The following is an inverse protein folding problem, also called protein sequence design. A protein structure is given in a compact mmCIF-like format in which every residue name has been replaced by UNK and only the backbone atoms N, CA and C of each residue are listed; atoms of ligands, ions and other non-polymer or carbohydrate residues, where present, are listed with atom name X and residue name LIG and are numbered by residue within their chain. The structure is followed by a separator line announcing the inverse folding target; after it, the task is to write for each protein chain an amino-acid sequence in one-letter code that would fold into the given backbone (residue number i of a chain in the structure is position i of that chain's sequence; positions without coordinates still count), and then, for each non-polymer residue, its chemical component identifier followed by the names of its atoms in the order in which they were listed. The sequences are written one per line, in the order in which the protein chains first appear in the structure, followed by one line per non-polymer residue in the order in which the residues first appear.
data_IF_176609779827
#
_entry.id   IF_176609779827
#
_cell.length_a   1.000
_cell.length_b   1.000
_cell.length_c   1.000
_cell.angle_alpha   90.00
_cell.angle_beta   90.00
_cell.angle_gamma   90.00
#
_symmetry.space_group_name_H-M   'P 1'
#
loop_
_entity.id
_entity.type
_entity.pdbx_description
1 polymer ?
#
# COMPACT_ATOMS: atom_id res chain seq x y z
N UNK A 1 -7.64 37.60 6.56
CA UNK A 1 -6.24 37.09 6.84
C UNK A 1 -5.59 36.39 5.86
N UNK A 2 -4.25 36.53 5.78
CA UNK A 2 -4.37 35.92 4.42
C UNK A 2 -4.59 34.27 4.82
N UNK A 3 -4.81 33.68 3.50
CA UNK A 3 -4.69 32.05 4.30
C UNK A 3 -3.37 31.70 3.54
N UNK A 4 -2.59 31.61 4.33
CA UNK A 4 -1.04 30.91 4.31
C UNK A 4 -0.77 30.00 5.29
N UNK A 5 0.15 28.68 5.07
CA UNK A 5 0.76 27.80 5.89
C UNK A 5 1.35 28.13 6.81
N UNK A 6 1.00 27.64 8.09
CA UNK A 6 1.07 28.23 9.22
C UNK A 6 2.76 27.80 9.04
N UNK A 7 3.77 28.64 9.61
CA UNK A 7 5.27 28.40 9.67
C UNK A 7 5.84 27.14 10.06
N UNK A 8 5.11 27.01 11.39
CA UNK A 8 5.21 25.25 11.73
C UNK A 8 5.41 24.10 10.67
N UNK A 9 4.20 24.33 9.78
CA UNK A 9 4.34 23.32 9.19
C UNK A 9 4.92 23.39 7.49
N UNK A 10 5.40 24.74 7.37
CA UNK A 10 5.96 25.04 5.97
C UNK A 10 6.51 23.65 5.71
N UNK A 11 7.77 22.60 6.11
CA UNK A 11 8.58 22.09 5.58
C UNK A 11 7.40 20.43 4.93
N UNK A 12 6.30 20.65 5.39
CA UNK A 12 5.44 19.36 5.16
C UNK A 12 5.00 19.77 3.48
N UNK A 13 5.15 20.99 3.12
CA UNK A 13 4.72 21.49 1.71
C UNK A 13 5.92 22.31 0.85
N UNK A 14 7.22 21.74 1.46
CA UNK A 14 8.44 21.41 0.61
C UNK A 14 8.12 20.74 -1.23
N UNK A 15 8.16 21.57 -2.08
CA UNK A 15 8.35 20.23 -2.90
C UNK A 15 8.89 19.22 -2.85
N UNK A 16 8.97 17.96 -3.38
CA UNK A 16 10.00 16.84 -3.57
C UNK A 16 10.22 15.96 -4.39
N UNK A 17 10.97 15.85 -5.21
CA UNK A 17 11.50 14.74 -6.22
C UNK A 17 11.39 13.36 -6.18
N UNK A 18 10.87 12.44 -7.13
CA UNK A 18 10.80 11.25 -6.98
C UNK A 18 12.22 10.90 -7.72
N UNK A 19 12.38 9.33 -7.33
CA UNK A 19 13.19 9.24 -8.15
C UNK A 19 14.04 9.04 -9.41
N UNK A 20 13.39 9.29 -10.32
CA UNK A 20 12.70 9.52 -12.08
C UNK A 20 13.07 11.15 -12.28
N UNK A 21 12.79 12.02 -11.02
CA UNK A 21 12.89 13.60 -11.21
C UNK A 21 11.56 13.93 -11.28
N UNK A 22 10.48 13.28 -11.31
CA UNK A 22 9.10 13.98 -11.05
C UNK A 22 9.45 14.59 -9.80
N UNK A 23 8.66 15.66 -10.08
CA UNK A 23 8.35 16.82 -8.86
C UNK A 23 6.61 16.40 -8.23
N UNK A 24 6.82 16.12 -6.74
CA UNK A 24 5.67 16.17 -5.90
C UNK A 24 5.19 18.01 -5.52
N UNK A 25 4.15 18.70 -5.27
CA UNK A 25 3.96 19.93 -5.13
C UNK A 25 4.15 19.82 -3.07
N UNK A 26 3.90 18.65 -2.41
CA UNK A 26 4.22 18.91 -0.91
C UNK A 26 4.77 17.17 -0.65
N UNK A 27 4.62 17.17 0.39
CA UNK A 27 5.48 15.55 1.31
C UNK A 27 4.47 14.81 1.39
N UNK A 28 3.30 15.06 1.40
CA UNK A 28 2.10 13.85 1.55
C UNK A 28 2.01 12.70 0.43
N UNK A 29 1.12 11.68 0.93
CA UNK A 29 0.95 11.01 -0.18
C UNK A 29 -0.22 10.38 0.85
N UNK A 30 -1.73 9.91 -0.40
CA UNK A 30 -2.37 9.35 0.00
C UNK A 30 -2.00 7.55 -0.38
N UNK A 31 -2.36 6.97 1.43
CA UNK A 31 -1.29 5.42 0.91
C UNK A 31 -2.73 4.57 0.96
N UNK A 32 -2.52 3.23 0.48
CA UNK A 32 -3.42 1.95 0.07
C UNK A 32 -3.68 2.42 1.59
N UNK A 33 -5.19 1.54 1.33
CA UNK A 33 -6.47 1.78 2.29
C UNK A 33 -7.66 0.53 1.81
N UNK A 34 -7.40 -0.58 2.00
CA UNK A 34 -8.42 -1.48 1.72
C UNK A 34 -9.70 -0.53 1.75
N UNK A 35 -10.49 -0.98 0.63
CA UNK A 35 -11.96 -0.18 0.66
C UNK A 35 -12.81 -1.32 0.85
N UNK A 36 -12.91 -2.30 -0.01
CA UNK A 36 -14.10 -3.74 -0.02
C UNK A 36 -14.54 -2.77 -1.15
N UNK A 37 -15.00 -1.64 -1.99
CA UNK A 37 -15.75 -0.98 -2.64
C UNK A 37 -15.97 -1.99 -4.43
N UNK A 38 -14.91 -2.72 -4.58
CA UNK A 38 -14.89 -3.46 -5.95
C UNK A 38 -16.34 -4.46 -5.64
N UNK A 39 -16.56 -4.87 -7.23
CA UNK A 39 -17.80 -6.40 -6.77
C UNK A 39 -16.66 -7.40 -6.75
N UNK A 40 -17.24 -8.59 -6.32
CA UNK A 40 -16.61 -10.29 -5.98
C UNK A 40 -15.29 -9.94 -6.70
N UNK A 41 -15.67 -10.08 -7.70
CA UNK A 41 -15.21 -10.39 -9.00
C UNK A 41 -13.79 -9.64 -9.19
N UNK A 42 -14.08 -7.99 -8.59
CA UNK A 42 -12.55 -7.56 -8.57
C UNK A 42 -13.05 -5.72 -9.75
N UNK A 43 -14.47 -6.18 -10.25
CA UNK A 43 -14.30 -5.26 -11.05
C UNK A 43 -14.67 -3.54 -10.07
N UNK A 44 -13.92 -2.88 -10.81
CA UNK A 44 -13.92 -1.30 -10.46
C UNK A 44 -15.85 -0.80 -10.46
N UNK A 45 -15.97 -0.19 -9.20
CA UNK A 45 -17.62 0.29 -9.01
C UNK A 45 -17.48 2.09 -9.25
N UNK A 46 -18.62 2.50 -9.25
CA UNK A 46 -19.00 3.67 -9.23
C UNK A 46 -18.12 4.41 -7.59
N UNK A 47 -19.54 3.48 -6.21
CA UNK A 47 -19.02 3.99 -5.86
C UNK A 47 -17.43 4.22 -5.75
N UNK A 48 -16.19 3.44 -5.69
CA UNK A 48 -15.20 3.34 -5.37
C UNK A 48 -14.61 4.50 -6.75
N UNK A 49 -15.43 4.87 -7.71
CA UNK A 49 -14.20 6.07 -8.31
C UNK A 49 -14.73 7.23 -7.54
N UNK A 50 -16.23 7.69 -7.50
CA UNK A 50 -16.44 8.74 -6.79
C UNK A 50 -15.70 8.77 -5.56
N UNK A 51 -15.22 7.70 -4.84
CA UNK A 51 -14.26 7.59 -3.61
C UNK A 51 -13.49 8.32 -3.85
N UNK A 52 -12.55 7.85 -4.73
CA UNK A 52 -11.42 8.61 -5.95
C UNK A 52 -10.98 9.98 -5.77
N UNK A 53 -12.67 9.90 -6.91
CA UNK A 53 -12.63 11.48 -7.32
C UNK A 53 -12.60 12.61 -5.87
N UNK A 54 -13.65 12.44 -5.39
CA UNK A 54 -13.81 13.17 -4.10
C UNK A 54 -12.04 13.55 -2.96
N UNK A 55 -10.82 12.67 -3.31
CA UNK A 55 -10.12 12.17 -2.99
C UNK A 55 -9.15 12.80 -4.15
N UNK A 56 -9.23 13.26 -5.14
CA UNK A 56 -8.05 13.88 -5.75
C UNK A 56 -7.28 14.94 -5.20
N UNK A 57 -8.11 16.09 -4.69
CA UNK A 57 -7.04 17.17 -4.23
C UNK A 57 -6.32 16.50 -2.89
N UNK A 58 -6.29 15.04 -2.67
CA UNK A 58 -5.83 14.80 -0.72
C UNK A 58 -4.11 15.27 -0.82
N UNK A 59 -3.80 14.78 -1.55
CA UNK A 59 -2.16 14.42 -1.76
C UNK A 59 -1.65 14.49 -3.30
N UNK A 60 -0.50 15.04 -3.69
CA UNK A 60 0.06 14.83 -5.27
C UNK A 60 0.15 13.55 -5.72
N UNK A 61 0.81 12.53 -4.86
CA UNK A 61 0.74 11.08 -4.77
C UNK A 61 -0.57 10.15 -3.93
N UNK A 62 -0.76 9.06 -4.98
CA UNK A 62 -1.85 8.46 -4.28
C UNK A 62 -1.69 7.18 -4.86
N UNK A 63 -2.10 6.07 -3.82
CA UNK A 63 -1.40 4.77 -4.04
C UNK A 63 -3.13 4.22 -3.63
N UNK A 64 -3.59 3.39 -4.82
CA UNK A 64 -5.36 2.67 -4.94
C UNK A 64 -5.01 1.65 -3.40
N UNK A 65 -6.40 0.92 -3.11
CA UNK A 65 -6.39 -0.25 -2.56
C UNK A 65 -5.66 -1.30 -3.41
N UNK A 66 -5.42 -2.38 -2.60
CA UNK A 66 -4.24 -3.90 -3.09
C UNK A 66 -5.32 -4.65 -4.39
N UNK A 67 -4.60 -4.24 -5.82
CA UNK A 67 -5.18 -4.76 -6.55
C UNK A 67 -4.19 -6.56 -6.65
N UNK A 68 -5.06 -6.98 -7.23
CA UNK A 68 -4.76 -8.64 -6.78
C UNK A 68 -4.57 -9.17 -8.36
N UNK A 69 -3.59 -9.41 -8.93
CA UNK A 69 -2.99 -10.09 -9.63
C UNK A 69 -3.58 -11.14 -10.55
N UNK A 70 -4.00 -12.29 -9.78
CA UNK A 70 -4.39 -13.60 -10.32
C UNK A 70 -5.46 -14.31 -9.78
N UNK A 71 -6.50 -15.19 -9.85
CA UNK A 71 -7.49 -15.74 -9.08
C UNK A 71 -6.71 -16.17 -7.67
N UNK A 72 -5.50 -16.80 -7.55
CA UNK A 72 -5.31 -17.24 -6.01
C UNK A 72 -4.35 -16.34 -5.33
N UNK A 73 -4.53 -15.51 -6.11
CA UNK A 73 -3.75 -14.11 -5.38
C UNK A 73 -4.42 -13.06 -4.34
N UNK A 74 -6.54 -13.38 -4.57
CA UNK A 74 -6.84 -12.23 -3.43
C UNK A 74 -6.99 -12.84 -2.25
N UNK A 75 -7.07 -11.59 -1.08
CA UNK A 75 -7.34 -11.82 0.40
C UNK A 75 -8.41 -11.02 0.39
N UNK A 76 -9.40 -9.98 -0.06
CA UNK A 76 -10.47 -9.32 0.23
C UNK A 76 -10.97 -9.80 -0.74
N UNK A 77 -12.40 -9.91 -0.41
CA UNK A 77 -13.46 -10.22 -1.19
C UNK A 77 -14.13 -8.84 -2.17
N UNK A 78 -14.07 -8.29 -2.19
CA UNK A 78 -14.45 -6.43 -2.82
C UNK A 78 -13.31 -5.83 -2.97
N UNK A 79 -11.79 -6.51 -3.08
CA UNK A 79 -11.23 -5.73 -3.69
C UNK A 79 -10.99 -5.91 -5.15
N UNK A 80 -10.39 -4.84 -6.01
CA UNK A 80 -9.78 -4.69 -7.21
C UNK A 80 -9.20 -5.97 -8.25
N UNK A 81 -9.28 -5.77 -9.22
CA UNK A 81 -8.58 -7.46 -9.92
C UNK A 81 -7.79 -6.09 -11.01
N UNK A 82 -6.55 -6.82 -11.22
CA UNK A 82 -5.54 -6.81 -12.66
C UNK A 82 -5.28 -7.75 -13.44
N UNK A 83 -6.29 -9.11 -12.84
CA UNK A 83 -5.67 -10.24 -13.45
C UNK A 83 -6.01 -10.24 -14.89
N UNK A 84 -6.67 -10.08 -15.25
CA UNK A 84 -6.88 -10.04 -16.97
C UNK A 84 -7.83 -8.87 -17.80
N UNK A 85 -7.44 -8.49 -18.98
CA UNK A 85 -7.77 -7.07 -19.40
C UNK A 85 -9.00 -6.91 -19.31
N UNK A 86 -10.00 -7.40 -18.94
CA UNK A 86 -11.41 -6.58 -19.15
C UNK A 86 -11.77 -6.26 -17.74
N UNK A 87 -10.62 -6.14 -16.56
CA UNK A 87 -10.58 -5.27 -15.72
C UNK A 87 -10.34 -3.34 -15.83
N UNK A 88 -9.17 -3.96 -17.37
CA UNK A 88 -8.46 -2.23 -17.91
C UNK A 88 -9.81 -0.94 -17.61
N UNK A 89 -11.03 -1.28 -18.48
CA UNK A 89 -11.78 -0.39 -18.78
C UNK A 89 -12.44 0.33 -17.28
N UNK A 90 -12.65 -0.27 -15.70
CA UNK A 90 -12.88 -0.22 -14.55
C UNK A 90 -11.55 0.67 -14.24
N UNK A 91 -10.68 0.05 -14.36
CA UNK A 91 -9.58 0.50 -13.56
C UNK A 91 -8.83 2.12 -14.85
N UNK A 92 -9.17 1.94 -15.70
CA UNK A 92 -9.21 3.42 -16.26
C UNK A 92 -10.25 4.33 -15.83
N UNK A 93 -11.45 4.17 -15.33
CA UNK A 93 -12.56 5.22 -14.51
C UNK A 93 -11.69 5.79 -13.11
N UNK A 94 -10.93 4.62 -12.86
CA UNK A 94 -10.27 5.07 -10.98
C UNK A 94 -9.32 5.91 -11.48
N UNK A 95 -7.99 5.33 -12.07
CA UNK A 95 -7.32 6.33 -12.52
C UNK A 95 -7.54 7.31 -13.28
N UNK A 96 -8.70 7.74 -14.14
CA UNK A 96 -9.38 9.10 -14.51
C UNK A 96 -9.55 9.61 -13.56
N UNK A 97 -10.12 9.56 -11.95
CA UNK A 97 -11.01 9.97 -10.95
C UNK A 97 -9.34 10.26 -10.24
N UNK A 98 -8.63 9.57 -9.75
CA UNK A 98 -7.36 9.99 -8.84
C UNK A 98 -6.94 11.34 -9.51
N UNK A 99 -6.67 11.39 -10.73
CA UNK A 99 -5.62 12.19 -11.86
C UNK A 99 -6.44 13.67 -11.76
N UNK A 100 -7.78 13.80 -11.33
CA UNK A 100 -8.24 14.80 -11.85
C UNK A 100 -8.19 16.30 -11.52
N UNK A 101 -7.03 16.16 -10.32
CA UNK A 101 -6.78 17.58 -9.63
C UNK A 101 -5.04 17.37 -10.01
N UNK A 102 -4.03 16.73 -10.79
CA UNK A 102 -3.39 16.48 -11.13
C UNK A 102 -2.71 15.67 -9.91
N UNK A 103 -3.38 15.21 -9.14
CA UNK A 103 -2.30 13.76 -8.51
C UNK A 103 -1.78 12.36 -9.52
N UNK A 104 -0.41 12.30 -8.91
CA UNK A 104 -0.28 11.06 -9.62
C UNK A 104 -0.76 9.68 -9.15
N UNK A 105 -1.49 9.12 -9.76
CA UNK A 105 -2.43 7.99 -10.05
C UNK A 105 -1.67 6.81 -9.81
N UNK A 106 -1.10 6.07 -8.81
CA UNK A 106 -0.38 4.83 -8.89
C UNK A 106 -1.30 3.27 -7.95
N UNK A 107 -0.95 2.77 -9.20
CA UNK A 107 -1.78 1.00 -9.12
C UNK A 107 -1.06 0.04 -7.46
N UNK A 108 -1.62 -0.44 -6.79
CA UNK A 108 -0.35 -1.20 -6.09
C UNK A 108 -1.42 -2.51 -6.20
N UNK A 109 -0.02 -3.44 -6.92
CA UNK A 109 -0.08 -4.53 -7.34
C UNK A 109 0.40 -5.85 -5.95
N UNK A 110 -0.57 -6.51 -6.30
CA UNK A 110 -0.78 -7.50 -4.70
C UNK A 110 -0.67 -8.87 -5.18
N UNK A 111 -0.03 -9.85 -4.34
CA UNK A 111 -0.64 -10.99 -3.69
C UNK A 111 -0.82 -11.59 -2.43
N UNK A 112 -1.40 -12.10 -1.89
CA UNK A 112 -1.75 -12.59 -0.76
C UNK A 112 -0.90 -14.15 -0.24
N UNK A 113 -0.58 -14.46 -1.18
CA UNK A 113 0.15 -15.66 -1.49
C UNK A 113 -0.45 -16.83 0.13
N UNK A 114 -0.09 -16.99 1.19
CA UNK A 114 -0.69 -17.99 2.21
C UNK A 114 -2.37 -17.27 2.52
N UNK A 115 -2.24 -16.09 2.68
CA UNK A 115 -3.01 -15.59 3.00
C UNK A 115 -4.56 -15.34 2.43
N UNK A 116 -4.59 -15.73 1.01
CA UNK A 116 -5.41 -15.65 0.08
C UNK A 116 -6.84 -16.84 0.28
N UNK A 117 -7.77 -15.85 1.31
CA UNK A 117 -8.56 -16.23 2.06
C UNK A 117 -9.73 -16.78 0.49
N UNK A 118 -9.96 -15.61 -0.39
CA UNK A 118 -11.03 -15.95 -1.45
C UNK A 118 -10.28 -16.88 -2.13
N UNK A 119 -9.00 -17.08 -2.67
CA UNK A 119 -8.91 -18.58 -3.48
C UNK A 119 -9.11 -20.02 -2.08
N UNK A 120 -8.92 -19.63 -1.36
CA UNK A 120 -9.00 -20.69 -0.16
C UNK A 120 -10.61 -21.24 -0.71
N UNK A 121 -11.37 -20.07 -0.25
CA UNK A 121 -12.90 -20.09 -0.61
C UNK A 121 -13.61 -20.98 -1.66
N UNK A 122 -12.86 -20.21 -2.95
CA UNK A 122 -13.78 -20.59 -4.06
C UNK A 122 -12.48 -21.53 -4.89
N UNK A 123 -11.48 -21.83 -4.48
CA UNK A 123 -10.93 -23.12 -5.19
C UNK A 123 -10.03 -24.06 -4.26
N UNK A 124 -10.49 -24.04 -2.78
CA UNK A 124 -10.01 -24.87 -1.61
C UNK A 124 -8.69 -25.28 -1.59
N UNK A 125 -7.90 -23.85 -2.19
CA UNK A 125 -6.62 -24.03 -2.34
C UNK A 125 -5.70 -22.86 -1.94
N UNK A 126 -4.79 -22.73 -0.95
CA UNK A 126 -3.89 -21.67 -1.09
C UNK A 126 -2.43 -21.99 -1.09
N UNK A 127 -1.53 -20.96 -2.02
CA UNK A 127 0.10 -21.36 -2.38
C UNK A 127 1.02 -20.23 -1.13
N UNK A 128 1.87 -20.72 -1.07
CA UNK A 128 2.80 -19.70 -0.38
C UNK A 128 4.44 -20.28 -0.55
N UNK A 129 5.65 -20.06 -0.48
CA UNK A 129 6.83 -20.18 -0.38
C UNK A 129 6.88 -21.66 -0.20
N UNK A 130 6.60 -22.21 1.40
CA UNK A 130 6.96 -23.67 1.44
C UNK A 130 5.18 -24.14 1.88
N UNK A 131 5.12 -25.11 1.75
CA UNK A 131 4.27 -26.16 2.40
C UNK A 131 3.63 -25.69 4.03
N UNK A 132 2.63 -25.60 4.31
CA UNK A 132 2.42 -25.15 5.75
C UNK A 132 1.16 -25.08 6.72
N UNK A 133 0.93 -25.76 7.52
CA UNK A 133 -0.52 -25.68 8.24
C UNK A 133 -0.43 -24.03 8.82
N UNK A 134 -1.54 -23.17 8.72
CA UNK A 134 -1.10 -21.75 9.19
C UNK A 134 -2.20 -21.90 10.03
N UNK A 135 -2.10 -21.27 11.31
CA UNK A 135 -2.80 -21.19 12.32
C UNK A 135 -3.66 -20.26 12.83
N UNK A 136 -3.73 -19.14 12.03
CA UNK A 136 -3.62 -17.91 12.23
C UNK A 136 -3.38 -16.89 11.00
N UNK A 137 -4.77 -16.19 10.74
CA UNK A 137 -6.03 -15.72 11.48
C UNK A 137 -7.28 -16.83 11.14
N UNK A 138 -6.76 -17.70 10.62
CA UNK A 138 -8.28 -18.73 10.66
C UNK A 138 -6.80 -20.51 10.15
N UNK A 139 -7.38 -21.46 10.26
CA UNK A 139 -6.58 -22.61 10.41
C UNK A 139 -6.70 -23.12 8.51
N UNK A 140 -5.57 -23.27 7.96
CA UNK A 140 -6.19 -24.12 6.71
C UNK A 140 -4.35 -25.08 6.26
N UNK A 141 -4.65 -25.15 5.17
CA UNK A 141 -3.39 -25.67 4.69
C UNK A 141 -2.83 -24.99 3.88
N UNK A 142 -1.48 -24.57 3.14
CA UNK A 142 -0.53 -24.08 2.50
C UNK A 142 0.05 -25.25 1.82
N UNK A 143 -0.16 -25.09 0.48
CA UNK A 143 0.53 -25.65 -0.33
C UNK A 143 1.92 -24.72 -0.93
N UNK A 144 3.04 -25.66 -1.39
CA UNK A 144 4.49 -25.05 -1.62
C UNK A 144 4.07 -24.68 -2.80
N UNK A 145 4.37 -23.71 -3.61
CA UNK A 145 4.77 -22.85 -5.14
C UNK A 145 5.96 -24.06 -5.52
N UNK A 146 5.43 -25.03 -6.56
CA UNK A 146 6.34 -25.24 -7.44
C UNK A 146 6.98 -24.25 -8.51
N UNK A 147 8.35 -24.10 -9.05
CA UNK A 147 8.97 -23.38 -9.68
C UNK A 147 8.26 -22.85 -10.62
N UNK A 148 7.39 -23.99 -11.50
CA UNK A 148 6.83 -23.05 -12.87
C UNK A 148 5.73 -22.38 -12.30
N UNK A 149 5.07 -22.58 -10.89
CA UNK A 149 3.85 -21.24 -9.94
C UNK A 149 4.56 -20.03 -9.72
N UNK A 150 6.16 -20.48 -9.18
CA UNK A 150 6.93 -18.78 -9.25
C UNK A 150 6.63 -18.29 -10.22
N UNK A 151 7.61 -19.09 -11.61
CA UNK A 151 7.61 -18.36 -13.06
C UNK A 151 6.62 -17.57 -13.57
N UNK A 152 5.12 -18.28 -13.48
CA UNK A 152 3.84 -17.79 -13.71
C UNK A 152 3.60 -17.04 -12.48
N UNK A 153 3.73 -16.76 -11.60
CA UNK A 153 3.34 -15.55 -10.55
C UNK A 153 4.26 -14.21 -11.04
N UNK A 154 5.27 -14.22 -11.04
CA UNK A 154 6.52 -13.31 -11.82
C UNK A 154 5.77 -12.69 -12.87
N UNK A 155 5.20 -13.44 -13.79
CA UNK A 155 5.08 -13.12 -15.23
C UNK A 155 3.12 -12.49 -14.93
N UNK A 156 2.70 -12.77 -14.03
CA UNK A 156 1.82 -12.28 -13.48
C UNK A 156 1.79 -10.75 -12.89
N UNK A 157 2.49 -10.31 -12.18
CA UNK A 157 2.87 -9.39 -12.18
C UNK A 157 3.52 -7.99 -13.44
N UNK A 158 3.95 -8.44 -14.32
CA UNK A 158 4.51 -8.20 -15.52
C UNK A 158 3.14 -7.76 -16.54
N UNK A 159 2.25 -8.83 -16.41
CA UNK A 159 0.97 -8.62 -17.08
C UNK A 159 0.15 -7.44 -16.24
N UNK A 160 0.52 -7.49 -15.38
CA UNK A 160 -0.28 -6.35 -14.32
C UNK A 160 -0.28 -5.02 -14.56
N UNK A 161 1.47 -4.97 -14.59
CA UNK A 161 2.06 -3.46 -15.14
C UNK A 161 1.53 -3.16 -15.92
N UNK A 162 1.63 -4.50 -17.49
CA UNK A 162 1.34 -3.91 -18.93
C UNK A 162 -0.64 -3.21 -18.59
N UNK A 163 -1.19 -3.79 -18.01
CA UNK A 163 -2.60 -3.32 -17.93
C UNK A 163 -2.94 -2.21 -16.73
N UNK A 164 -2.08 -2.00 -15.76
CA UNK A 164 -1.82 -0.85 -15.65
C UNK A 164 -1.50 0.40 -16.47
N UNK A 165 -0.23 0.59 -17.30
CA UNK A 165 -0.04 1.15 -18.07
C UNK A 165 -1.52 1.03 -19.14
N UNK A 166 -1.83 0.35 -19.67
CA UNK A 166 -3.15 0.53 -20.93
C UNK A 166 -4.34 1.29 -19.95
N UNK A 167 -4.47 1.36 -18.59
CA UNK A 167 -5.42 1.82 -17.85
C UNK A 167 -5.06 3.54 -17.60
N UNK A 168 -4.02 3.30 -18.21
CA UNK A 168 -3.84 4.96 -17.77
C UNK A 168 -3.41 5.53 -15.99
N UNK A 169 -2.43 4.02 -15.69
CA UNK A 169 -1.82 4.98 -14.37
C UNK A 169 -0.61 5.44 -14.44
N UNK A 170 -0.44 6.79 -13.75
CA UNK A 170 0.88 7.07 -13.82
C UNK A 170 2.40 6.74 -12.96
N UNK A 171 1.94 5.16 -12.30
CA UNK A 171 2.60 3.99 -12.02
C UNK A 171 1.86 2.98 -11.45
N UNK A 172 3.04 2.17 -10.77
CA UNK A 172 2.64 0.79 -10.28
C UNK A 172 3.62 0.53 -8.69
N UNK A 173 2.93 0.15 -7.65
CA UNK A 173 3.32 0.40 -6.38
C UNK A 173 3.60 -1.34 -5.83
N UNK A 174 5.16 -1.99 -6.28
CA UNK A 174 4.83 -3.18 -5.61
C UNK A 174 4.90 -3.70 -4.42
N UNK A 175 3.83 -3.99 -3.65
CA UNK A 175 3.33 -4.47 -2.68
C UNK A 175 4.62 -5.46 -2.20
N UNK A 176 5.44 -5.53 -0.95
CA UNK A 176 6.27 -6.55 -0.14
C UNK A 176 6.33 -5.90 1.18
N UNK A 177 5.13 -6.09 1.45
CA UNK A 177 4.56 -5.11 3.28
C UNK A 177 4.06 -6.10 3.59
N UNK A 178 3.71 -6.58 5.13
CA UNK A 178 2.35 -7.08 5.56
C UNK A 178 2.24 -8.44 5.21
N UNK A 179 3.32 -9.05 5.61
CA UNK A 179 3.71 -10.74 4.84
C UNK A 179 2.80 -10.95 3.88
N UNK A 180 2.61 -10.53 2.66
CA UNK A 180 1.87 -10.65 1.79
C UNK A 180 3.15 -11.69 1.15
N UNK A 181 3.13 -11.98 -0.24
CA UNK A 181 3.80 -13.03 -0.99
C UNK A 181 5.09 -12.95 -1.29
N UNK A 182 5.40 -11.63 -1.32
CA UNK A 182 6.78 -11.31 -1.52
C UNK A 182 7.96 -11.20 -0.49
N UNK A 183 7.16 -11.04 0.40
CA UNK A 183 7.48 -10.69 2.17
C UNK A 183 7.84 -11.96 2.29
N UNK A 184 6.85 -12.82 2.20
CA UNK A 184 6.86 -14.50 2.68
C UNK A 184 7.77 -15.45 1.65
N UNK A 185 8.25 -14.76 0.87
CA UNK A 185 9.41 -15.69 0.17
C UNK A 185 10.73 -14.97 0.93
N UNK A 186 10.81 -13.60 1.59
CA UNK A 186 12.04 -13.00 1.73
C UNK A 186 12.25 -13.36 3.31
N UNK A 187 10.85 -14.22 4.21
CA UNK A 187 11.36 -14.01 5.72
C UNK A 187 11.35 -15.56 5.86
N UNK A 188 12.33 -15.99 6.74
CA UNK A 188 12.60 -17.33 6.65
C UNK A 188 11.51 -18.09 7.84
N UNK A 189 10.23 -16.81 8.23
CA UNK A 189 9.57 -17.52 8.96
C UNK A 189 8.43 -18.32 7.91
N UNK A 190 8.31 -17.95 6.66
CA UNK A 190 7.13 -18.90 5.56
C UNK A 190 7.65 -19.54 4.88
N UNK A 191 9.33 -18.87 4.46
CA UNK A 191 10.13 -19.78 3.51
C UNK A 191 11.16 -20.81 3.84
N UNK A 192 10.76 -22.43 3.78
CA UNK A 192 11.42 -22.93 4.21
C UNK A 192 11.90 -24.34 3.25
N UNK A 193 11.81 -23.21 1.85
CA UNK A 193 12.56 -23.98 0.75
C UNK A 193 14.38 -24.34 0.51
N UNK A 194 14.59 -25.50 0.02
CA UNK A 194 15.52 -25.66 0.19
C UNK A 194 16.30 -25.45 -1.28
N UNK A 195 15.96 -24.59 -2.15
CA UNK A 195 16.30 -24.31 -3.79
C UNK A 195 16.52 -23.31 -4.11
N UNK A 196 16.62 -22.69 -5.06
CA UNK A 196 17.09 -21.66 -5.20
C UNK A 196 16.28 -20.41 -4.82
N UNK A 197 15.15 -20.53 -4.58
CA UNK A 197 14.20 -19.84 -3.54
C UNK A 197 14.09 -19.57 -2.23
N UNK A 198 15.07 -20.10 -1.95
CA UNK A 198 14.92 -20.93 -0.19
C UNK A 198 15.68 -19.84 0.37
N UNK A 199 15.59 -19.86 1.90
CA UNK A 199 16.11 -19.23 3.12
C UNK A 199 17.20 -19.44 3.44
N UNK A 200 17.90 -20.07 2.47
CA UNK A 200 19.55 -20.74 3.14
C UNK A 200 20.08 -19.56 3.29
N UNK A 201 19.96 -18.69 1.63
CA UNK A 201 21.53 -17.60 2.24
C UNK A 201 20.03 -16.12 1.44
N UNK A 202 20.65 -14.76 1.50
CA UNK A 202 20.14 -13.84 1.60
C UNK A 202 19.61 -13.50 -0.26
N UNK A 203 20.50 -14.01 -1.17
CA UNK A 203 20.29 -14.28 -2.43
C UNK A 203 19.55 -14.89 -2.82
N UNK A 204 19.07 -16.43 -1.75
CA UNK A 204 18.10 -16.78 -2.46
C UNK A 204 16.70 -16.34 -1.92
N UNK A 205 16.51 -16.14 -0.73
CA UNK A 205 15.06 -15.43 -0.15
C UNK A 205 14.88 -14.45 -1.00
N UNK A 206 15.62 -13.67 -1.20
CA UNK A 206 15.55 -12.33 -1.89
C UNK A 206 15.12 -12.49 -3.56
N UNK A 207 15.37 -13.74 -3.88
CA UNK A 207 15.52 -13.73 -5.64
C UNK A 207 14.27 -14.03 -5.93
N UNK A 208 13.02 -14.07 -5.82
CA UNK A 208 11.55 -14.19 -5.97
C UNK A 208 11.23 -12.68 -6.22
N UNK A 209 11.85 -11.43 -5.22
CA UNK A 209 11.15 -10.37 -5.09
C UNK A 209 12.54 -9.16 -6.56
N UNK A 210 13.65 -9.85 -6.25
CA UNK A 210 14.27 -9.01 -7.32
C UNK A 210 14.00 -9.37 -8.54
N UNK A 211 13.78 -10.91 -9.16
CA UNK A 211 13.05 -11.22 -10.12
C UNK A 211 11.47 -10.82 -10.87
N UNK A 212 10.70 -10.47 -9.55
CA UNK A 212 9.29 -9.36 -9.80
C UNK A 212 9.74 -7.89 -10.48
N UNK A 213 11.01 -7.25 -9.27
CA UNK A 213 11.41 -6.20 -10.12
C UNK A 213 11.83 -6.19 -11.26
N UNK A 214 12.59 -6.71 -11.70
CA UNK A 214 13.07 -7.19 -13.09
C UNK A 214 11.66 -7.53 -13.97
N UNK A 215 10.87 -8.20 -13.90
CA UNK A 215 10.28 -8.39 -14.96
C UNK A 215 8.99 -7.07 -14.78
N UNK A 216 9.11 -6.36 -13.93
CA UNK A 216 8.15 -4.97 -13.77
C UNK A 216 8.97 -4.33 -14.68
N UNK A 217 10.07 -4.14 -14.39
CA UNK A 217 11.04 -3.29 -14.95
C UNK A 217 11.04 -3.26 -16.42
N UNK A 218 11.38 -4.43 -16.97
CA UNK A 218 11.56 -4.76 -18.41
C UNK A 218 9.73 -4.12 -19.23
N UNK A 219 8.99 -4.64 -18.44
CA UNK A 219 7.45 -3.78 -18.77
C UNK A 219 7.55 -2.50 -18.97
N UNK A 220 8.13 -2.20 -18.00
CA UNK A 220 8.05 -0.01 -17.57
C UNK A 220 8.77 0.48 -19.26
N UNK A 221 10.19 -0.57 -19.45
CA UNK A 221 11.19 0.20 -20.28
C UNK A 221 10.29 -0.06 -21.54
N UNK A 222 9.61 -1.24 -21.89
CA UNK A 222 9.15 -1.23 -23.38
C UNK A 222 8.00 -0.73 -23.70
N UNK A 223 7.03 -0.47 -22.36
CA UNK A 223 5.81 0.03 -22.59
C UNK A 223 5.00 1.24 -22.18
N UNK A 224 5.73 2.01 -21.28
CA UNK A 224 5.31 2.91 -20.39
C UNK A 224 5.44 4.69 -20.59
N UNK A 225 4.88 5.32 -20.95
CA UNK A 225 5.18 6.17 -21.00
C UNK A 225 6.94 7.29 -20.16
N UNK A 226 6.85 8.36 -20.86
CA UNK A 226 8.23 8.51 -19.82
C UNK A 226 7.50 9.31 -18.52
N UNK A 227 8.20 9.06 -17.59
CA UNK A 227 7.96 9.53 -16.18
C UNK A 227 6.79 8.34 -15.09
N UNK A 228 7.12 7.50 -16.25
CA UNK A 228 5.92 6.40 -15.87
C UNK A 228 6.74 5.64 -13.62
N UNK A 229 6.17 5.80 -13.13
CA UNK A 229 6.22 5.40 -11.15
C UNK A 229 6.97 4.50 -11.15
N UNK A 230 7.70 3.61 -10.76
CA UNK A 230 7.52 2.69 -9.89
C UNK A 230 8.16 2.75 -8.48
N UNK A 231 6.92 2.44 -7.66
CA UNK A 231 7.03 2.33 -6.72
C UNK A 231 7.15 0.75 -5.67
N UNK A 232 7.73 1.00 -4.48
CA UNK A 232 7.83 0.01 -3.82
C UNK A 232 7.28 0.33 -2.07
N UNK A 233 7.04 -1.09 -1.76
CA UNK A 233 6.74 -1.23 -0.36
C UNK A 233 6.65 -2.11 0.28
N UNK A 234 7.45 -1.87 1.77
CA UNK A 234 8.15 -2.60 2.38
C UNK A 234 7.97 -2.40 3.88
N UNK A 235 8.16 -3.82 4.29
CA UNK A 235 8.36 -4.09 6.04
C UNK A 235 9.70 -4.20 6.22
N UNK A 236 10.74 -3.38 6.70
CA UNK A 236 11.46 -3.46 6.81
C UNK A 236 12.52 -4.53 7.69
N UNK A 237 11.92 -5.06 8.75
CA UNK A 237 12.61 -5.56 10.04
C UNK A 237 11.03 -6.91 9.93
N UNK A 238 10.67 -8.18 10.29
CA UNK A 238 10.47 -8.92 10.43
C UNK A 238 10.70 -10.27 12.12
N UNK A 239 10.40 -9.37 13.09
CA UNK A 239 10.06 -10.43 14.70
C UNK A 239 8.98 -11.15 14.99
N UNK A 240 9.46 -12.31 16.05
CA UNK A 240 7.98 -13.17 16.21
C UNK A 240 8.53 -13.00 18.01
N UNK A 241 8.29 -12.05 18.70
CA UNK A 241 9.18 -11.86 20.52
C UNK A 241 9.98 -11.36 20.24
N UNK A 242 10.63 -12.96 20.81
CA UNK A 242 12.86 -13.01 20.47
C UNK A 242 13.17 -13.20 19.25
N UNK A 243 12.39 -14.76 18.58
CA UNK A 243 12.75 -14.83 17.18
C UNK A 243 12.87 -13.62 16.48
N UNK A 244 13.81 -13.50 15.60
CA UNK A 244 14.62 -12.77 14.57
C UNK A 244 13.98 -13.48 12.88
N UNK A 245 13.12 -13.18 11.81
CA UNK A 245 13.22 -13.56 10.65
C UNK A 245 14.20 -12.65 9.85
N UNK A 246 14.10 -11.50 10.07
CA UNK A 246 15.18 -10.70 9.33
C UNK A 246 15.51 -9.48 9.96
N UNK A 247 16.51 -8.62 9.44
CA UNK A 247 16.74 -7.41 10.53
C UNK A 247 16.84 -6.35 9.25
N UNK A 248 16.67 -5.30 9.62
CA UNK A 248 16.76 -3.90 8.92
C UNK A 248 17.95 -4.26 7.76
N UNK A 249 19.10 -4.23 8.17
CA UNK A 249 20.21 -4.43 7.71
C UNK A 249 19.88 -5.73 6.42
N UNK A 250 19.69 -6.39 6.39
CA UNK A 250 19.29 -7.65 5.68
C UNK A 250 18.58 -7.33 4.61
N UNK A 251 17.05 -6.62 5.12
CA UNK A 251 16.04 -5.93 4.05
C UNK A 251 17.03 -4.64 3.33
N UNK A 252 17.47 -3.91 3.68
CA UNK A 252 18.53 -3.06 2.94
C UNK A 252 19.18 -3.62 1.94
N UNK A 253 19.58 -4.85 2.31
CA UNK A 253 20.46 -5.35 1.21
C UNK A 253 19.88 -5.66 -0.15
N UNK A 254 18.72 -6.23 0.45
CA UNK A 254 17.62 -6.75 -0.42
C UNK A 254 16.58 -5.94 -1.27
N UNK A 255 16.89 -4.45 -0.46
CA UNK A 255 15.97 -3.23 -1.56
C UNK A 255 17.54 -2.81 -2.76
N UNK A 256 19.07 -2.88 -2.33
CA UNK A 256 19.70 -2.64 -3.22
C UNK A 256 19.64 -3.86 -4.34
N UNK A 257 19.27 -4.98 -4.21
CA UNK A 257 19.46 -5.98 -5.25
C UNK A 257 18.53 -5.58 -6.16
N UNK A 258 17.43 -5.40 -5.47
CA UNK A 258 16.03 -4.51 -6.17
C UNK A 258 16.25 -3.81 -7.13
N UNK A 259 17.21 -2.79 -6.63
CA UNK A 259 17.45 -1.06 -7.06
C UNK A 259 19.11 -1.48 -8.27
N UNK A 260 19.54 -2.77 -8.25
CA UNK A 260 20.19 -2.78 -9.15
C UNK A 260 19.69 -3.65 -10.55
N UNK A 261 18.35 -4.05 -10.45
CA UNK A 261 17.50 -4.58 -11.54
C UNK A 261 16.52 -3.70 -12.08
N UNK A 262 16.03 -2.56 -11.04
CA UNK A 262 15.01 -1.96 -11.42
C UNK A 262 15.19 -0.55 -11.07
N UNK A 263 14.51 0.69 -11.91
CA UNK A 263 14.59 2.24 -11.03
C UNK A 263 13.19 2.57 -10.14
N UNK A 264 13.60 2.24 -8.44
CA UNK A 264 12.30 2.07 -7.71
C UNK A 264 12.73 4.23 -7.77
N UNK A 265 11.76 4.50 -7.89
CA UNK A 265 11.36 5.67 -7.42
C UNK A 265 10.69 6.55 -6.07
N UNK A 266 10.13 5.79 -5.42
CA UNK A 266 9.54 5.89 -3.88
C UNK A 266 9.83 4.50 -2.90
N UNK A 267 10.11 4.62 -1.77
CA UNK A 267 9.82 3.75 -0.89
C UNK A 267 9.22 3.87 0.54
N UNK A 268 7.79 3.20 0.32
CA UNK A 268 6.89 3.35 1.40
C UNK A 268 7.01 2.22 2.21
N UNK A 269 7.09 2.57 3.39
CA UNK A 269 7.47 1.60 4.47
C UNK A 269 5.83 1.76 5.39
N UNK A 270 5.84 -0.05 5.61
CA UNK A 270 4.55 -0.72 6.08
C UNK A 270 4.72 -1.76 6.43
N UNK A 271 4.21 -1.60 8.20
CA UNK A 271 4.03 -3.05 8.97
C UNK A 271 2.88 -2.77 9.48
N UNK A 272 2.67 -3.92 10.98
CA UNK A 272 1.52 -4.07 11.36
C UNK A 272 1.65 -3.01 12.63
N UNK A 273 0.76 -2.49 13.08
CA UNK A 273 1.10 -1.37 14.87
C UNK A 273 0.70 -0.08 14.75
N UNK A 274 0.47 0.48 15.86
CA UNK A 274 0.26 2.04 15.99
C UNK A 274 1.53 2.50 15.53
N UNK A 275 1.46 4.02 15.06
CA UNK A 275 2.47 4.98 14.71
C UNK A 275 4.20 3.91 14.63
N UNK A 276 3.52 3.23 13.53
CA UNK A 276 5.10 2.54 12.76
C UNK A 276 5.57 3.63 12.59
N UNK A 277 5.82 4.97 11.88
CA UNK A 277 6.23 5.80 12.06
C UNK A 277 7.54 5.94 13.11
N UNK A 278 7.59 5.74 14.50
CA UNK A 278 8.25 5.56 15.45
C UNK A 278 8.64 4.32 15.74
N UNK A 279 8.92 3.43 15.08
CA UNK A 279 8.61 1.85 15.58
C UNK A 279 10.49 1.74 15.72
N UNK A 280 11.32 1.43 16.50
CA UNK A 280 12.59 0.78 16.67
C UNK A 280 13.16 -0.27 16.69
N UNK A 281 14.06 -1.07 15.53
CA UNK A 281 14.79 -1.68 15.27
C UNK A 281 14.85 -2.57 16.47
N UNK A 282 14.30 -3.73 16.47
CA UNK A 282 14.55 -4.91 17.48
C UNK A 282 16.23 -5.49 17.39
N UNK A 283 16.21 -5.53 16.11
CA UNK A 283 17.45 -6.52 15.86
C UNK A 283 18.30 -5.99 15.16
N UNK A 284 19.44 -6.88 14.72
CA UNK A 284 20.64 -6.11 14.02
C UNK A 284 21.25 -5.30 14.21
N UNK A 285 22.07 -4.44 13.40
CA UNK A 285 23.36 -3.36 13.99
C UNK A 285 23.22 -1.90 14.85
N UNK A 286 21.75 -2.21 14.13
CA UNK A 286 21.35 -0.39 15.21
C UNK A 286 20.08 -0.82 15.66
N UNK A 287 19.72 -1.84 15.94
CA UNK A 287 19.04 -2.09 17.52
C UNK A 287 18.49 -0.79 18.38
N UNK A 288 17.55 -0.79 18.94
CA UNK A 288 16.93 0.73 19.12
C UNK A 288 16.90 1.97 18.67
N UNK A 289 17.52 1.75 17.32
CA UNK A 289 17.06 3.18 16.11
C UNK A 289 15.99 3.40 15.47
N UNK A 290 15.34 4.07 15.25
CA UNK A 290 13.66 4.13 14.45
C UNK A 290 14.23 3.38 13.19
N UNK A 291 13.38 2.77 12.61
CA UNK A 291 13.42 2.00 11.50
C UNK A 291 13.44 2.60 10.56
N UNK A 292 12.34 3.68 10.44
CA UNK A 292 12.57 4.70 9.06
C UNK A 292 13.87 5.42 8.93
N UNK A 293 14.32 6.10 10.02
CA UNK A 293 15.86 6.49 10.16
C UNK A 293 16.76 5.71 9.57
N UNK A 294 16.67 4.32 9.71
CA UNK A 294 17.63 3.35 9.16
C UNK A 294 17.38 3.64 7.87
N UNK A 295 16.61 3.04 7.74
CA UNK A 295 16.31 3.05 5.86
C UNK A 295 16.62 4.12 5.60
N UNK A 296 16.60 5.45 5.95
CA UNK A 296 16.29 6.41 5.06
C UNK A 296 18.09 6.93 5.17
N UNK A 297 18.91 6.33 6.26
CA UNK A 297 20.42 6.60 5.89
C UNK A 297 20.77 5.95 5.14
N UNK A 298 20.37 4.33 4.75
CA UNK A 298 20.68 3.91 3.85
C UNK A 298 20.22 3.45 2.27
N UNK A 299 19.62 4.68 2.23
CA UNK A 299 18.55 5.27 0.96
C UNK A 299 19.43 6.28 0.10
N UNK A 300 19.82 7.38 1.14
CA UNK A 300 20.48 8.06 1.00
C UNK A 300 19.87 8.95 -0.33
N UNK A 301 19.06 8.94 -0.53
CA UNK A 301 18.43 10.00 -1.53
C UNK A 301 18.52 9.84 -2.83
N UNK A 302 18.49 8.30 -2.87
CA UNK A 302 19.16 7.12 -4.11
C UNK A 302 16.81 7.60 -4.76
N UNK A 303 15.76 7.88 -3.80
CA UNK A 303 14.73 7.50 -3.76
C UNK A 303 14.38 7.93 -2.45
N UNK A 304 12.53 8.79 -2.45
CA UNK A 304 12.26 9.56 -1.11
C UNK A 304 11.57 8.09 -0.67
N UNK A 305 11.92 8.12 0.87
CA UNK A 305 11.04 7.42 1.75
C UNK A 305 10.09 8.09 2.59
N UNK A 306 9.14 7.22 2.48
CA UNK A 306 7.61 7.74 3.11
C UNK A 306 6.99 7.03 4.18
N UNK A 307 6.97 7.50 5.32
CA UNK A 307 6.77 7.25 6.80
C UNK A 307 5.36 6.91 6.92
N UNK A 308 4.91 5.91 7.27
CA UNK A 308 3.26 5.56 7.24
C UNK A 308 2.89 5.19 8.91
N UNK A 309 1.62 4.99 8.93
CA UNK A 309 1.15 4.27 9.85
C UNK A 309 0.62 5.06 11.68
N UNK A 310 -0.08 5.62 11.65
CA UNK A 310 -0.48 6.24 13.00
C UNK A 310 -0.54 7.39 12.57
N UNK A 311 -0.24 8.28 11.16
CA UNK A 311 -0.18 9.92 11.68
C UNK A 311 -1.67 9.80 11.15
N UNK A 312 -1.76 10.68 12.18
CA UNK A 312 -3.15 11.83 11.90
C UNK A 312 -3.62 12.57 12.64
N UNK A 313 -2.76 13.61 12.69
CA UNK A 313 -2.33 15.16 12.96
C UNK A 313 -1.14 15.79 11.81
N UNK A 314 -1.28 17.18 12.41
CA UNK A 314 0.01 17.89 11.92
C UNK A 314 1.15 17.65 12.16
N UNK A 315 0.51 17.09 13.35
CA UNK A 315 1.93 17.40 14.21
C UNK A 315 2.74 15.80 14.44
N UNK A 316 2.09 15.06 14.11
CA UNK A 316 2.58 13.82 13.92
C UNK A 316 3.28 13.50 12.70
N UNK A 317 1.99 14.23 11.50
CA UNK A 317 3.20 14.33 10.41
C UNK A 317 4.63 14.93 10.07
N UNK A 318 4.85 16.28 10.84
CA UNK A 318 6.19 17.12 11.52
C UNK A 318 6.78 16.00 11.83
N UNK A 319 6.33 15.44 12.78
CA UNK A 319 7.54 14.38 13.36
C UNK A 319 7.86 13.21 12.58
N UNK A 320 6.84 13.00 11.72
CA UNK A 320 7.05 11.66 11.08
C UNK A 320 8.65 12.14 9.86
N UNK A 321 8.36 13.65 9.25
CA UNK A 321 9.52 13.80 8.18
C UNK A 321 10.99 14.01 9.30
N UNK A 322 10.77 13.98 9.91
CA UNK A 322 12.26 13.46 11.39
C UNK A 322 13.32 12.47 10.95
N UNK A 323 11.66 11.47 10.32
CA UNK A 323 12.56 10.06 10.26
C UNK A 323 12.38 9.61 8.54
N UNK A 324 11.63 10.74 7.50
CA UNK A 324 11.21 10.25 6.27
C UNK A 324 11.33 11.12 5.39
N UNK A 325 11.54 11.00 4.12
CA UNK A 325 11.19 12.39 2.99
C UNK A 325 9.79 12.82 2.71
N UNK A 326 8.84 11.81 3.40
CA UNK A 326 7.24 11.78 2.83
C UNK A 326 6.56 11.47 3.98
N UNK A 327 5.58 11.67 3.86
CA UNK A 327 4.22 11.72 4.66
C UNK A 327 2.90 10.58 4.17
N UNK A 328 3.05 9.60 4.43
CA UNK A 328 1.85 8.60 4.03
C UNK A 328 0.74 8.76 4.65
N UNK A 329 -0.71 8.86 4.71
CA UNK A 329 -1.46 8.59 5.37
C UNK A 329 -2.93 8.17 4.52
N UNK A 330 -3.73 6.99 5.17
CA UNK A 330 -4.76 6.35 4.44
C UNK A 330 -6.26 6.81 5.26
N UNK A 331 -6.12 6.58 6.54
CA UNK A 331 -7.37 6.20 6.82
C UNK A 331 -8.02 7.75 7.51
N UNK A 332 -7.25 9.18 6.83
CA UNK A 332 -7.52 10.20 7.56
C UNK A 332 -7.91 11.09 6.45
N UNK A 333 -7.67 10.54 5.19
CA UNK A 333 -8.41 10.93 4.48
C UNK A 333 -9.23 10.06 3.72
N UNK A 334 -9.84 9.09 4.58
CA UNK A 334 -11.14 8.60 4.36
C UNK A 334 -12.37 9.91 5.34
N UNK A 335 -12.09 10.11 6.29
CA UNK A 335 -13.05 11.25 7.52
C UNK A 335 -12.50 12.63 6.93
N UNK A 336 -11.57 12.67 6.26
CA UNK A 336 -11.35 14.24 6.07
C UNK A 336 -10.33 14.35 4.80
N UNK A 337 -10.57 14.47 3.30
CA UNK A 337 -10.56 14.15 2.39
C UNK A 337 -9.60 15.96 2.38
N UNK A 338 -10.07 16.79 2.79
CA UNK A 338 -9.36 18.37 2.49
C UNK A 338 -8.39 18.32 3.46
N UNK A 339 -7.75 17.25 4.47
CA UNK A 339 -6.67 17.91 5.59
C UNK A 339 -5.54 18.47 4.81
N UNK A 340 -4.99 18.21 3.71
CA UNK A 340 -3.47 18.59 3.45
C UNK A 340 -3.96 20.51 3.19
N UNK A 341 -5.07 20.77 2.29
CA UNK A 341 -5.46 21.31 1.87
C UNK A 341 -6.20 22.54 3.16
N UNK A 342 -6.85 22.04 3.83
CA UNK A 342 -7.17 22.66 5.43
C UNK A 342 -5.52 23.77 5.90
N UNK A 343 -4.97 22.32 6.19
CA UNK A 343 -3.36 22.41 6.77
C UNK A 343 -2.80 23.89 5.53
N UNK A 344 -2.71 23.58 4.28
CA UNK A 344 -2.37 24.59 3.27
C UNK A 344 -2.78 25.77 3.62
N UNK A 345 -3.83 25.87 3.92
CA UNK A 345 -4.87 27.43 4.45
C UNK A 345 -4.62 27.88 6.04
N UNK A 346 -3.66 27.60 6.22
CA UNK A 346 -3.79 27.93 8.05
C UNK A 346 -4.99 27.44 8.58
N UNK A 347 -5.69 26.53 8.18
CA UNK A 347 -7.19 26.51 9.24
C UNK A 347 -6.44 24.86 9.45
N UNK A 348 -5.50 24.06 10.02
CA UNK A 348 -5.48 22.96 11.45
C UNK A 348 -6.39 23.13 12.39
N UNK A 349 -7.18 24.01 12.79
CA UNK A 349 -8.40 24.19 13.59
C UNK A 349 -9.66 23.82 13.20
N UNK A 350 -9.87 23.65 11.87
CA UNK A 350 -11.27 23.00 11.21
C UNK A 350 -10.49 21.78 10.74
N UNK A 351 -9.39 21.04 11.01
CA UNK A 351 -9.54 19.77 10.58
C UNK A 351 -10.53 19.01 11.51
N UNK A 352 -11.43 17.91 11.36
CA UNK A 352 -12.60 17.15 11.96
C UNK A 352 -12.03 15.48 11.44
N UNK A 353 -11.66 14.91 12.15
CA UNK A 353 -11.48 13.33 11.57
C UNK A 353 -12.71 12.63 12.16
N UNK A 354 -13.73 13.31 12.68
CA UNK A 354 -14.67 12.31 13.34
C UNK A 354 -16.01 12.87 12.33
N UNK A 355 -16.94 12.05 11.61
CA UNK A 355 -17.60 12.06 10.50
C UNK A 355 -18.94 11.96 11.03
N UNK A 356 -19.94 12.37 10.79
CA UNK A 356 -21.57 12.04 10.98
C UNK A 356 -22.39 11.47 9.70
N UNK A 357 -23.55 10.46 10.00
CA UNK A 357 -23.91 9.53 8.73
C UNK A 357 -24.59 10.12 7.82
N UNK A 358 -24.84 11.34 7.99
CA UNK A 358 -25.24 12.57 6.78
C UNK A 358 -24.19 12.79 6.04
N UNK A 359 -22.61 12.77 6.36
CA UNK A 359 -21.75 13.20 5.56
C UNK A 359 -21.05 12.20 4.84
N UNK A 360 -21.37 10.55 4.88
CA UNK A 360 -21.40 9.58 4.03
C UNK A 360 -21.12 9.76 2.55
N UNK A 361 -22.41 10.26 2.41
CA UNK A 361 -22.54 10.23 0.72
C UNK A 361 -21.86 11.87 0.43
N UNK A 362 -21.66 13.01 0.77
CA UNK A 362 -20.81 14.04 0.71
C UNK A 362 -18.95 13.74 0.94
N UNK A 363 -18.63 12.50 1.45
CA UNK A 363 -18.00 12.27 1.47
C UNK A 363 -16.87 11.04 0.59
N UNK A 364 -18.31 11.06 -0.21
CA UNK A 364 -18.65 9.99 -1.08
C UNK A 364 -17.71 8.64 -0.64
N UNK A 365 -18.05 8.24 0.82
CA UNK A 365 -18.00 6.98 1.40
C UNK A 365 -18.58 5.85 0.48
N UNK A 366 -18.20 4.63 0.48
CA UNK A 366 -19.05 3.56 -0.08
C UNK A 366 -19.87 2.64 1.14
N UNK A 367 -21.13 2.80 1.19
CA UNK A 367 -22.50 2.66 2.21
C UNK A 367 -21.79 0.79 2.37
N UNK A 368 -21.79 0.03 1.40
CA UNK A 368 -21.66 -1.60 1.63
C UNK A 368 -20.27 -1.77 2.08
N UNK A 369 -18.94 -0.57 1.86
CA UNK A 369 -17.62 -0.68 2.38
C UNK A 369 -17.53 -0.36 4.12
N UNK A 370 -18.59 0.75 4.31
CA UNK A 370 -18.48 1.15 5.70
C UNK A 370 -17.94 0.41 6.98
N UNK A 371 -18.66 -1.19 6.61
CA UNK A 371 -18.45 -1.35 8.20
C UNK A 371 -17.03 -2.06 7.98
N UNK A 372 -16.15 -2.50 6.90
CA UNK A 372 -15.24 -2.65 7.02
C UNK A 372 -13.46 -2.08 6.91
N UNK A 373 -14.53 -0.83 6.48
CA UNK A 373 -13.47 0.34 6.63
C UNK A 373 -13.23 1.15 7.99
N UNK A 374 -14.29 0.62 8.61
CA UNK A 374 -14.49 1.35 9.93
C UNK A 374 -13.39 0.20 10.43
N UNK A 375 -13.64 -1.23 10.31
CA UNK A 375 -12.92 -2.34 11.20
C UNK A 375 -11.26 -2.08 10.76
N UNK A 376 -10.78 -2.06 9.55
CA UNK A 376 -9.34 -1.65 9.07
C UNK A 376 -8.95 -0.58 10.12
N UNK A 377 -9.94 0.54 10.01
CA UNK A 377 -9.07 1.55 10.74
C UNK A 377 -8.91 1.53 12.33
N UNK A 378 -10.16 0.99 12.45
CA UNK A 378 -9.68 0.66 14.13
C UNK A 378 -8.70 -0.40 14.35
N UNK A 379 -8.76 -1.58 13.25
CA UNK A 379 -7.27 -2.25 13.82
C UNK A 379 -5.97 -1.38 13.91
N UNK A 380 -6.05 -0.68 12.68
CA UNK A 380 -5.13 0.19 13.03
C UNK A 380 -4.60 1.15 13.74
N UNK A 381 -6.18 1.52 14.47
CA UNK A 381 -5.55 2.59 15.43
C UNK A 381 -5.31 3.98 14.30
N UNK A 382 -5.33 4.12 13.48
CA UNK A 382 -4.65 4.97 12.55
C UNK A 382 -5.57 6.56 13.06
N UNK A 383 -6.67 6.42 13.42
CA UNK A 383 -7.53 7.69 13.62
C UNK A 383 -7.69 7.85 15.47
N UNK A 384 -8.33 8.95 15.95
CA UNK A 384 -8.08 9.12 17.29
C UNK A 384 -9.20 8.31 17.96
N UNK A 385 -9.24 7.50 19.17
CA UNK A 385 -9.73 6.96 19.39
C UNK A 385 -11.82 7.65 19.61
N UNK A 386 -11.65 8.44 19.81
CA UNK A 386 -13.18 9.79 19.90
C UNK A 386 -13.89 9.61 18.41
N UNK A 387 -12.76 9.82 17.60
CA UNK A 387 -13.32 9.59 16.08
C UNK A 387 -13.55 8.16 15.67
N UNK A 388 -12.94 6.94 16.24
CA UNK A 388 -13.27 5.31 16.15
C UNK A 388 -14.36 5.04 16.64
N UNK A 389 -14.37 5.31 17.86
CA UNK A 389 -15.96 5.55 18.80
C UNK A 389 -17.30 5.80 17.82
N UNK A 390 -17.04 7.06 17.32
CA UNK A 390 -18.36 7.70 16.69
C UNK A 390 -18.42 6.93 15.53
N UNK A 391 -17.37 6.45 14.51
CA UNK A 391 -17.58 5.64 13.16
C UNK A 391 -18.03 3.92 13.75
N UNK A 392 -17.57 3.17 14.93
CA UNK A 392 -18.42 2.33 15.23
C UNK A 392 -19.80 2.09 15.53
N UNK A 393 -20.27 3.59 16.07
CA UNK A 393 -21.51 3.30 16.15
C UNK A 393 -22.47 3.51 15.18
N UNK A 394 -21.66 4.15 13.74
CA UNK A 394 -22.53 4.58 13.00
C UNK A 394 -22.42 2.58 11.69
N UNK A 395 -21.54 1.93 12.52
CA UNK A 395 -21.58 0.53 11.36
C UNK A 395 -23.00 -0.02 10.98
N UNK A 396 -23.83 -0.12 12.30
CA UNK A 396 -25.09 -0.56 12.53
C UNK A 396 -26.50 -0.49 11.69
N UNK A 397 -26.02 1.05 11.17
CA UNK A 397 -26.79 2.10 10.44
C UNK A 397 -26.70 2.21 9.08
N UNK A 398 -25.31 1.51 8.22
CA UNK A 398 -25.25 1.29 6.97
C UNK A 398 -26.33 0.66 6.28
N UNK A 399 -26.92 0.66 5.32
CA UNK A 399 -27.69 -0.30 4.24
C UNK A 399 -26.60 -0.08 3.37
N UNK A 400 -27.06 -1.92 3.05
CA UNK A 400 -26.23 -2.50 2.03
C UNK A 400 -26.94 -2.10 0.55
N UNK A 401 -26.54 -1.08 -0.08
CA UNK A 401 -26.42 -0.53 -1.57
C UNK A 401 -26.19 -1.44 -2.60
N UNK A 402 -27.02 -1.22 -3.81
CA UNK A 402 -26.36 -1.92 -5.61
C UNK A 402 -25.30 -0.90 -5.67
N UNK A 403 -24.17 -2.12 -5.78
CA UNK A 403 -23.33 -1.36 -6.46
C UNK A 403 -23.56 -1.44 -8.49
N UNK A 404 -23.24 -0.50 -8.96
CA UNK A 404 -23.15 -0.59 -10.48
C UNK A 404 -21.55 -0.58 -10.58
N UNK A 405 -21.49 -1.55 -11.18
CA UNK A 405 -19.63 -1.97 -12.15
C UNK A 405 -19.38 -1.79 -13.37
N UNK A 406 -18.32 -1.28 -13.58
CA UNK A 406 -17.29 -1.22 -14.85
C UNK A 406 -17.40 -1.99 -15.53
N UNK A 407 -17.67 -2.75 -16.11
CA UNK A 407 -17.15 -3.68 -16.96
C UNK A 407 -16.59 -3.38 -18.22
#
# INVERSE_FOLDING_TARGET
MSNQVNPKYQALFEPIKLGNGIELANRFSLNPLTTNASTREGYVTKEEVDYALRRSQSAPLQVTTAAYIEDYAQLFEYGPSVRDDSFIYGLSKLADAMRKDGAKAILQLTHAGRFAKIALNDYGVVYGPSAMTLKSPFEHQVLEMSTRKIHHVIQQYADATRRAIRAGFDGVEISNAQRILPQQFFSPFSNQRTDGYGAQSLENRARFGVEVMAAVQAVIDDYAPEGFILGFRGTPEETRGSEVGYTVDEFNQYFDMMMDVSNIHYYAIASWGHDIYLEKARAGSRKGEFVNRIVLDHIKGRCPVIATGGINSPDKALEALEHADMVGMSSVFVTEPDFVNKLAAGQEDQIDLGIDMDELDQLAIPHRAFKDLVEFMDFGGSLPEAARDKLRRMTDQTDISYFKAYK
#
